data_IF_424672960451
#
_entry.id   IF_424672960451
#
_cell.length_a   1.000
_cell.length_b   1.000
_cell.length_c   1.000
_cell.angle_alpha   90.00
_cell.angle_beta   90.00
_cell.angle_gamma   90.00
#
_symmetry.space_group_name_H-M   'P 1'
#
loop_
_entity.id
_entity.type
_entity.pdbx_description
1 polymer ?
#
# COMPACT_ATOMS: atom_id res chain seq x y z
N UNK A 1 -0.35 -11.18 3.46
CA UNK A 1 -1.33 -11.23 2.49
C UNK A 1 -2.69 -10.17 2.65
N UNK A 2 -2.94 -8.93 2.02
CA UNK A 2 -3.97 -8.14 2.54
C UNK A 2 -4.99 -7.63 1.35
N UNK A 3 -6.49 -7.06 1.62
CA UNK A 3 -7.31 -6.36 0.58
C UNK A 3 -6.99 -5.02 0.77
N UNK A 4 -7.44 -4.18 -0.66
CA UNK A 4 -7.05 -2.95 -0.04
C UNK A 4 -8.64 -1.94 -0.20
N UNK A 5 -9.07 -0.91 -0.08
CA UNK A 5 -10.19 -0.47 0.00
C UNK A 5 -10.45 0.71 0.44
N UNK A 6 -11.70 1.31 0.31
CA UNK A 6 -12.16 2.60 0.22
C UNK A 6 -13.72 2.87 1.14
N UNK A 7 -14.13 3.13 2.09
CA UNK A 7 -15.43 3.32 1.91
C UNK A 7 -16.35 3.96 1.27
N UNK A 8 -17.34 3.39 0.26
CA UNK A 8 -18.63 3.54 -0.20
C UNK A 8 -17.89 3.27 -1.72
N UNK A 9 -17.26 2.73 -2.10
CA UNK A 9 -16.72 2.13 -3.26
C UNK A 9 -16.66 0.93 -3.69
N UNK A 10 -16.62 -0.02 -4.17
CA UNK A 10 -16.52 -1.39 -4.60
C UNK A 10 -14.84 -1.45 -5.68
N UNK A 11 -14.58 -0.05 -6.81
CA UNK A 11 -13.44 0.08 -7.57
C UNK A 11 -12.13 0.32 -6.94
N UNK A 12 -11.91 0.18 -5.55
CA UNK A 12 -10.87 -0.04 -5.16
C UNK A 12 -10.51 -1.03 -4.07
N UNK A 13 -11.28 -1.95 -4.44
CA UNK A 13 -10.78 -3.38 -3.43
C UNK A 13 -11.96 -3.78 -2.77
N UNK A 14 -12.02 -5.07 -1.99
CA UNK A 14 -12.96 -5.46 -1.26
C UNK A 14 -13.38 -5.19 -0.09
N UNK A 15 -12.54 -3.86 0.51
CA UNK A 15 -12.42 -3.82 1.94
C UNK A 15 -13.48 -2.42 2.14
N UNK A 16 -14.88 -2.48 1.40
CA UNK A 16 -16.12 -1.72 1.42
C UNK A 16 -16.86 -2.67 2.14
N UNK A 17 -18.23 -1.79 2.54
CA UNK A 17 -19.20 -2.44 2.81
C UNK A 17 -19.42 -2.82 4.32
N UNK A 18 -19.37 -4.32 4.33
CA UNK A 18 -19.40 -5.32 5.23
C UNK A 18 -17.73 -5.72 5.43
N UNK A 19 -17.26 -5.51 5.94
CA UNK A 19 -15.58 -5.66 6.45
C UNK A 19 -15.28 -7.03 7.47
N UNK A 20 -16.70 -7.53 8.26
CA UNK A 20 -16.51 -8.90 8.47
C UNK A 20 -16.26 -9.64 7.29
N UNK A 21 -17.22 -9.75 6.42
CA UNK A 21 -17.17 -10.53 5.24
C UNK A 21 -15.89 -10.31 4.47
N UNK A 22 -15.50 -8.71 4.35
CA UNK A 22 -14.19 -9.12 3.48
C UNK A 22 -13.20 -9.57 4.21
N UNK A 23 -13.16 -9.49 5.74
CA UNK A 23 -12.43 -10.37 6.51
C UNK A 23 -11.99 -11.54 6.48
N UNK A 24 -13.48 -12.69 5.93
CA UNK A 24 -13.49 -14.08 6.08
C UNK A 24 -12.89 -14.13 4.79
N UNK A 25 -13.09 -13.51 3.65
CA UNK A 25 -13.04 -13.52 2.01
C UNK A 25 -11.47 -13.59 2.17
N UNK A 26 -10.70 -12.50 2.79
CA UNK A 26 -9.38 -12.28 2.77
C UNK A 26 -8.87 -13.61 3.89
N UNK A 27 -9.46 -14.15 4.65
CA UNK A 27 -8.49 -15.00 5.42
C UNK A 27 -8.54 -16.29 5.16
N UNK A 28 -9.72 -16.89 3.69
CA UNK A 28 -10.07 -18.06 3.11
C UNK A 28 -8.88 -17.60 1.93
N UNK A 29 -8.91 -16.68 1.31
CA UNK A 29 -7.33 -16.72 -0.36
C UNK A 29 -6.53 -16.54 0.52
N UNK A 30 -6.27 -16.34 1.55
CA UNK A 30 -5.00 -16.21 2.78
C UNK A 30 -4.31 -17.48 2.82
N UNK A 31 -5.08 -18.81 2.94
CA UNK A 31 -5.01 -20.02 2.77
C UNK A 31 -4.10 -20.62 1.29
N UNK A 32 -4.30 -19.59 0.55
CA UNK A 32 -3.39 -20.67 -0.98
C UNK A 32 -2.44 -19.80 -0.74
N UNK A 33 -1.58 -19.10 -0.09
CA UNK A 33 -0.22 -18.15 0.44
C UNK A 33 0.31 -18.63 1.70
N UNK A 34 -0.37 -19.93 2.70
CA UNK A 34 0.45 -20.02 3.49
C UNK A 34 1.30 -21.12 3.46
N UNK A 35 2.81 -21.26 3.21
CA UNK A 35 3.43 -21.91 3.44
C UNK A 35 4.32 -22.44 4.71
N UNK A 36 5.55 -22.34 4.90
CA UNK A 36 6.57 -22.62 6.58
C UNK A 36 6.28 -21.30 7.54
N UNK A 37 5.62 -20.19 6.41
CA UNK A 37 5.40 -18.40 7.00
C UNK A 37 4.04 -18.14 7.62
N UNK A 38 3.67 -17.86 8.48
CA UNK A 38 1.91 -17.48 9.39
C UNK A 38 1.97 -16.51 7.97
N UNK A 39 0.66 -16.08 7.61
CA UNK A 39 0.10 -15.14 6.79
C UNK A 39 -0.56 -14.48 7.55
N UNK A 40 0.14 -13.38 7.84
CA UNK A 40 -0.79 -12.02 8.54
C UNK A 40 -1.52 -11.10 7.41
N UNK A 41 -2.95 -11.24 7.77
CA UNK A 41 -3.84 -10.70 7.03
C UNK A 41 -3.92 -9.13 7.51
N UNK A 42 -3.82 -8.82 6.30
CA UNK A 42 -3.76 -7.03 6.13
C UNK A 42 -4.35 -6.18 5.37
N UNK A 43 -5.04 -5.30 6.32
CA UNK A 43 -6.05 -3.83 5.56
C UNK A 43 -5.42 -3.03 5.13
N UNK A 44 -5.44 -3.04 3.75
CA UNK A 44 -4.91 -1.35 3.65
C UNK A 44 -6.33 -0.31 2.90
N UNK A 45 -6.54 0.04 3.71
CA UNK A 45 -7.40 1.43 3.78
C UNK A 45 -6.85 2.66 3.05
N UNK A 46 -7.34 2.77 1.94
CA UNK A 46 -7.42 4.27 1.13
C UNK A 46 -7.79 5.41 2.36
N UNK A 47 -7.03 5.85 3.17
CA UNK A 47 -7.08 6.93 4.24
C UNK A 47 -7.30 8.15 3.64
N UNK A 48 -5.96 8.47 3.15
CA UNK A 48 -5.90 9.78 2.28
C UNK A 48 -6.01 9.32 0.60
N UNK A 49 -7.34 9.69 -0.33
CA UNK A 49 -7.32 9.71 -1.52
C UNK A 49 -7.50 10.72 -2.22
N UNK A 50 -6.88 10.34 -3.22
CA UNK A 50 -6.54 11.83 -4.42
C UNK A 50 -8.00 11.61 -4.87
N UNK A 51 -8.43 13.15 -5.38
CA UNK A 51 -9.85 13.25 -5.87
C UNK A 51 -9.35 14.09 -7.41
N UNK A 52 -10.30 13.93 -8.25
CA UNK A 52 -9.81 14.49 -9.50
C UNK A 52 -10.49 16.23 -9.48
N UNK A 53 -11.46 16.57 -8.47
CA UNK A 53 -11.51 18.03 -7.79
C UNK A 53 -10.36 18.27 -6.42
N UNK A 54 -10.06 19.90 -6.93
CA UNK A 54 -9.40 20.22 -5.28
C UNK A 54 -10.56 20.44 -4.57
N UNK A 55 -9.72 19.67 -3.23
CA UNK A 55 -10.61 20.51 -1.97
C UNK A 55 -10.40 21.95 -1.68
N UNK A 56 -10.74 22.11 -0.14
CA UNK A 56 -10.35 23.77 0.02
C UNK A 56 -9.31 24.08 0.24
N UNK A 57 -8.13 23.18 0.71
CA UNK A 57 -6.97 23.72 0.70
C UNK A 57 -5.96 23.28 -0.86
N UNK A 58 -6.62 23.45 -2.11
CA UNK A 58 -6.15 22.96 -3.21
C UNK A 58 -5.25 21.49 -3.30
N UNK A 59 -5.35 20.65 -3.03
CA UNK A 59 -4.40 19.30 -2.41
C UNK A 59 -4.72 18.23 -3.25
N UNK A 60 -6.17 18.56 -3.56
CA UNK A 60 -7.02 17.26 -4.71
C UNK A 60 -6.78 16.04 -3.84
N UNK A 61 -7.13 16.16 -2.65
CA UNK A 61 -7.21 14.77 -2.41
C UNK A 61 -8.78 14.80 -0.68
N UNK A 62 -9.09 13.59 -0.41
CA UNK A 62 -9.62 13.55 0.78
C UNK A 62 -9.04 12.96 2.13
N UNK A 63 -9.22 12.93 3.09
CA UNK A 63 -9.33 12.17 4.52
C UNK A 63 -10.37 11.43 4.86
N UNK A 64 -9.72 10.14 5.07
CA UNK A 64 -11.04 9.86 6.04
C UNK A 64 -10.61 10.23 7.25
N UNK A 65 -11.94 10.31 8.14
CA UNK A 65 -12.03 11.00 9.26
C UNK A 65 -11.95 9.32 10.14
N UNK A 66 -11.51 9.87 11.59
CA UNK A 66 -11.48 9.06 12.73
C UNK A 66 -12.52 7.81 13.15
N UNK A 67 -13.60 8.29 12.54
CA UNK A 67 -14.66 6.94 12.68
C UNK A 67 -14.11 5.93 11.98
N UNK A 68 -13.93 6.26 10.85
CA UNK A 68 -13.42 5.22 9.55
C UNK A 68 -12.67 4.56 9.95
N UNK A 69 -11.16 4.78 10.11
CA UNK A 69 -9.88 4.43 10.72
C UNK A 69 -10.37 3.62 12.24
N UNK A 70 -10.75 4.03 12.50
CA UNK A 70 -11.86 3.40 13.83
C UNK A 70 -12.38 1.74 13.58
N UNK A 71 -13.38 2.01 12.72
CA UNK A 71 -14.02 0.76 12.16
C UNK A 71 -12.92 -0.33 11.33
N UNK A 72 -11.98 0.09 10.32
CA UNK A 72 -11.40 -0.66 9.93
C UNK A 72 -10.02 -1.12 10.48
N UNK A 73 -9.72 -0.23 11.71
CA UNK A 73 -8.52 -1.13 12.42
C UNK A 73 -9.38 -2.04 13.45
N UNK A 74 -10.77 -1.98 14.37
CA UNK A 74 -11.19 -3.05 15.12
C UNK A 74 -11.19 -4.00 14.12
N UNK A 75 -12.07 -3.69 12.42
CA UNK A 75 -12.25 -5.20 11.40
C UNK A 75 -10.61 -5.97 11.70
N UNK A 76 -9.68 -5.49 11.42
CA UNK A 76 -8.49 -6.10 11.15
C UNK A 76 -7.61 -7.02 12.83
N UNK A 77 -8.25 -5.81 13.71
CA UNK A 77 -7.75 -6.47 14.59
C UNK A 77 -8.93 -7.83 15.01
N UNK A 78 -10.03 -8.11 14.55
CA UNK A 78 -10.85 -8.99 14.49
C UNK A 78 -10.94 -10.11 13.64
N UNK A 79 -9.40 -9.72 12.71
CA UNK A 79 -9.39 -10.92 11.72
C UNK A 79 -7.75 -11.38 12.36
N UNK A 80 -7.47 -10.46 13.39
CA UNK A 80 -6.17 -11.09 13.77
C UNK A 80 -4.89 -10.21 12.72
N UNK A 81 -5.49 -9.34 12.04
CA UNK A 81 -4.76 -8.28 11.32
C UNK A 81 -3.65 -6.88 11.58
N UNK A 82 -3.49 -6.35 10.96
CA UNK A 82 -2.51 -5.45 10.70
C UNK A 82 -3.52 -4.29 9.79
N UNK A 83 -3.73 -2.60 10.55
CA UNK A 83 -4.16 -1.67 8.83
C UNK A 83 -3.23 -1.25 8.19
N UNK A 84 -3.26 -1.31 7.01
CA UNK A 84 -2.24 0.19 7.16
C UNK A 84 -2.95 1.26 6.32
N UNK A 85 -2.59 2.26 6.56
CA UNK A 85 -3.38 3.62 6.05
C UNK A 85 -2.51 3.80 4.66
N UNK A 86 -3.26 3.88 3.69
CA UNK A 86 -2.82 4.01 2.22
C UNK A 86 -3.16 5.13 2.04
N UNK A 87 -1.87 5.90 1.33
CA UNK A 87 -1.91 7.63 1.29
C UNK A 87 -1.72 8.13 -0.03
N UNK A 88 -2.44 8.69 -0.80
CA UNK A 88 -2.46 8.97 -2.12
C UNK A 88 -2.82 10.51 -2.25
N UNK A 89 -1.69 11.17 -1.79
CA UNK A 89 -1.72 12.61 -1.16
C UNK A 89 -1.95 13.57 -2.51
N UNK A 90 -2.47 13.55 -3.65
CA UNK A 90 -2.92 14.25 -4.71
C UNK A 90 -1.47 15.38 -4.83
N UNK A 91 -1.57 16.69 -4.19
CA UNK A 91 -0.92 18.22 -4.37
C UNK A 91 0.26 18.05 -3.12
N UNK A 92 -0.50 17.43 -2.00
CA UNK A 92 0.18 17.16 -0.77
C UNK A 92 1.25 16.62 -0.69
N UNK A 93 2.58 16.91 -0.18
CA UNK A 93 3.25 15.84 0.48
C UNK A 93 3.32 14.61 1.23
N UNK A 94 3.49 13.91 1.02
CA UNK A 94 3.03 12.38 1.90
C UNK A 94 3.85 12.53 3.43
N UNK A 95 4.25 13.38 3.96
CA UNK A 95 4.82 13.53 4.93
C UNK A 95 3.51 14.38 6.01
N UNK A 96 3.00 15.42 5.22
CA UNK A 96 2.16 16.09 5.55
C UNK A 96 0.47 15.37 5.75
N UNK A 97 0.26 14.30 4.91
CA UNK A 97 -0.63 12.80 5.16
C UNK A 97 -0.08 12.43 6.29
N UNK A 98 0.49 11.43 6.45
CA UNK A 98 1.18 10.62 7.40
C UNK A 98 1.40 11.72 8.89
N UNK A 99 1.59 12.70 8.88
CA UNK A 99 1.58 12.96 10.20
C UNK A 99 -0.10 13.49 10.60
N UNK A 100 -0.79 13.75 9.58
CA UNK A 100 -2.53 13.77 9.81
C UNK A 100 -3.07 12.54 10.70
N UNK A 101 -2.32 11.82 10.39
CA UNK A 101 -2.88 10.20 10.66
C UNK A 101 -1.90 9.54 12.12
N UNK A 102 -0.96 10.77 12.56
CA UNK A 102 0.06 10.41 14.10
C UNK A 102 -0.99 9.53 15.03
N UNK A 103 -1.96 9.95 15.75
CA UNK A 103 -2.45 9.43 16.44
C UNK A 103 -2.84 8.14 16.47
N UNK A 104 -3.32 7.22 15.11
CA UNK A 104 -3.11 5.75 14.65
C UNK A 104 -1.88 5.33 14.34
N UNK A 105 -0.81 5.90 13.88
CA UNK A 105 0.40 5.07 13.60
C UNK A 105 1.12 5.00 15.00
N UNK A 106 0.27 5.81 16.41
CA UNK A 106 0.44 5.19 17.45
C UNK A 106 0.09 3.83 17.61
N UNK A 107 -1.07 3.39 17.67
CA UNK A 107 -1.44 1.81 17.69
C UNK A 107 -0.87 1.06 17.42
N UNK A 108 -0.40 -0.05 17.90
CA UNK A 108 0.76 -1.26 17.53
C UNK A 108 0.74 -1.87 16.24
N UNK A 109 -0.52 -1.79 15.91
CA UNK A 109 -1.01 -2.46 14.71
C UNK A 109 -1.55 -2.04 13.39
N UNK A 110 -0.89 -0.29 13.48
CA UNK A 110 -1.07 0.47 11.96
C UNK A 110 0.20 0.22 11.34
N UNK A 111 0.21 0.36 9.78
CA UNK A 111 1.34 0.77 9.44
C UNK A 111 0.85 1.45 8.19
N UNK A 112 1.89 1.64 7.02
CA UNK A 112 1.92 2.81 6.03
C UNK A 112 1.75 1.88 4.93
N UNK A 113 0.85 2.77 4.05
CA UNK A 113 0.92 2.18 2.18
C UNK A 113 0.94 3.62 1.74
N UNK A 114 1.96 3.82 0.66
CA UNK A 114 1.72 5.56 0.13
C UNK A 114 2.09 4.67 -1.34
N UNK A 115 1.08 5.88 -2.24
CA UNK A 115 0.81 5.53 -3.63
C UNK A 115 1.31 6.48 -4.63
N UNK A 116 2.61 6.45 -4.54
CA UNK A 116 3.63 7.73 -5.60
C UNK A 116 2.89 8.27 -6.67
N UNK A 117 2.59 7.56 -7.52
CA UNK A 117 1.63 7.48 -8.64
C UNK A 117 0.65 8.83 -8.54
N UNK A 118 -0.07 8.82 -7.63
CA UNK A 118 -0.60 9.73 -6.68
C UNK A 118 0.04 11.13 -6.54
N UNK A 119 0.99 11.25 -6.11
CA UNK A 119 1.77 12.38 -5.97
C UNK A 119 2.03 13.16 -6.82
N UNK A 120 1.47 13.95 -7.57
CA UNK A 120 1.33 15.14 -8.93
C UNK A 120 1.11 16.29 -8.10
N UNK A 121 2.02 16.98 -8.91
CA UNK A 121 2.75 18.38 -9.14
C UNK A 121 1.81 19.37 -9.10
N UNK A 122 2.26 20.69 -8.73
CA UNK A 122 1.74 21.54 -8.46
C UNK A 122 0.43 22.30 -9.25
N UNK A 123 0.47 21.64 -10.46
CA UNK A 123 -0.09 22.04 -11.35
C UNK A 123 -0.47 21.18 -12.52
N UNK A 124 -0.64 19.43 -11.79
CA UNK A 124 -1.12 18.57 -12.26
C UNK A 124 -2.22 18.31 -11.79
N UNK A 125 -3.40 17.36 -11.77
CA UNK A 125 -4.64 16.58 -11.77
C UNK A 125 -4.40 15.08 -11.53
N UNK A 126 -4.35 14.77 -10.07
CA UNK A 126 -4.70 13.51 -9.99
C UNK A 126 -5.09 12.54 -11.05
N UNK A 127 -4.69 11.41 -11.22
CA UNK A 127 -5.64 10.41 -12.60
C UNK A 127 -5.49 10.83 -14.33
N UNK A 128 -4.98 12.46 -14.29
CA UNK A 128 -4.63 12.75 -15.72
C UNK A 128 -3.59 12.31 -16.13
N UNK A 129 -2.49 12.11 -15.30
CA UNK A 129 -1.22 11.87 -15.18
C UNK A 129 -0.53 11.28 -14.00
N UNK A 130 0.28 10.40 -14.17
CA UNK A 130 1.24 9.86 -13.14
C UNK A 130 1.73 11.08 -12.53
N UNK A 131 1.62 10.97 -10.89
CA UNK A 131 2.61 11.63 -9.77
C UNK A 131 3.92 11.20 -9.78
N UNK A 132 4.69 11.27 -8.90
CA UNK A 132 6.00 10.37 -8.12
C UNK A 132 6.45 10.79 -6.96
N UNK A 133 7.08 10.08 -6.71
CA UNK A 133 8.23 10.52 -5.01
C UNK A 133 9.70 10.70 -5.16
N UNK A 134 10.08 10.63 -4.45
CA UNK A 134 11.96 10.44 -4.22
C UNK A 134 11.83 9.95 -3.14
N UNK A 135 13.35 8.83 -3.21
CA UNK A 135 13.62 7.90 -1.67
C UNK A 135 14.39 9.05 -0.83
N UNK A 136 14.38 10.70 -0.77
CA UNK A 136 14.56 11.28 0.24
C UNK A 136 13.61 11.98 0.39
N UNK A 137 12.28 11.86 -0.20
CA UNK A 137 10.81 11.51 0.64
C UNK A 137 10.28 10.69 0.95
N UNK A 138 10.59 9.68 0.82
CA UNK A 138 10.04 7.84 1.11
C UNK A 138 11.04 8.45 2.80
N UNK A 139 12.22 8.76 3.30
CA UNK A 139 13.16 8.64 3.57
C UNK A 139 12.69 9.59 4.82
N UNK A 140 12.24 10.31 4.94
CA UNK A 140 11.44 11.61 5.37
C UNK A 140 10.14 10.81 6.52
N UNK A 141 9.34 10.07 5.10
CA UNK A 141 8.05 9.32 5.57
C UNK A 141 8.65 7.99 6.76
N UNK A 142 9.79 7.66 6.32
CA UNK A 142 10.43 6.26 6.86
C UNK A 142 11.08 6.68 8.59
N UNK A 143 11.83 7.93 8.54
CA UNK A 143 12.59 8.41 9.53
C UNK A 143 11.29 8.68 10.35
N UNK A 144 10.46 9.73 10.26
CA UNK A 144 8.98 10.28 10.95
C UNK A 144 8.72 8.64 11.51
N UNK A 145 7.79 7.74 11.16
CA UNK A 145 7.27 7.03 11.15
C UNK A 145 8.07 6.02 12.66
N UNK A 146 9.41 5.65 12.16
CA UNK A 146 10.18 4.83 12.74
C UNK A 146 10.46 5.48 14.27
N UNK A 147 10.80 7.17 14.14
CA UNK A 147 9.91 8.09 15.09
C UNK A 147 9.25 7.81 16.29
N UNK A 148 7.89 7.12 15.69
CA UNK A 148 6.74 6.65 16.20
C UNK A 148 6.92 5.68 16.89
N UNK A 149 7.99 4.84 16.08
CA UNK A 149 7.94 3.40 16.83
C UNK A 149 8.83 3.68 17.99
N UNK A 150 9.80 3.95 18.11
CA UNK A 150 11.11 4.30 19.52
C UNK A 150 10.08 5.32 19.86
N UNK A 151 9.02 6.34 20.18
CA UNK A 151 8.60 7.06 21.34
C UNK A 151 7.85 6.03 21.90
N UNK A 152 7.18 5.19 21.08
CA UNK A 152 5.76 4.72 21.73
C UNK A 152 6.19 3.29 22.17
N UNK A 153 7.77 2.87 22.14
CA UNK A 153 8.16 1.68 22.19
C UNK A 153 7.08 0.33 21.24
N UNK A 154 6.83 0.72 20.46
CA UNK A 154 5.86 0.12 19.55
C UNK A 154 6.48 -1.51 18.56
N UNK A 155 5.99 -2.75 18.57
CA UNK A 155 6.50 -3.36 17.68
C UNK A 155 6.72 -3.13 16.07
N UNK A 156 7.67 -3.71 15.04
CA UNK A 156 7.53 -3.41 14.26
C UNK A 156 6.77 -3.20 12.93
N UNK A 157 6.45 -2.17 12.38
CA UNK A 157 5.46 -1.88 11.67
C UNK A 157 6.02 -1.94 10.00
N UNK A 158 4.97 -2.30 8.87
CA UNK A 158 5.12 -2.24 7.55
C UNK A 158 5.13 -0.76 7.21
N UNK A 159 5.96 -0.11 6.44
CA UNK A 159 5.94 1.07 5.27
C UNK A 159 6.10 -0.01 3.69
N UNK A 160 5.08 0.23 3.76
CA UNK A 160 5.01 -0.31 2.08
C UNK A 160 4.75 1.14 0.87
N UNK A 161 5.83 1.15 -0.01
CA UNK A 161 5.52 1.77 -0.88
C UNK A 161 5.42 1.51 -2.46
N UNK A 162 4.23 1.71 -3.26
CA UNK A 162 3.60 1.02 -4.84
C UNK A 162 4.66 1.73 -6.05
N UNK A 163 4.83 1.09 -6.26
CA UNK A 163 5.19 1.30 -7.69
C UNK A 163 4.79 0.60 -8.83
N UNK A 164 4.12 1.13 -10.05
CA UNK A 164 3.81 0.91 -11.29
C UNK A 164 4.80 0.91 -12.70
N UNK A 165 5.73 1.81 -12.37
CA UNK A 165 6.73 2.01 -13.25
C UNK A 165 7.94 2.78 -12.97
N UNK A 166 9.36 2.47 -13.54
CA UNK A 166 10.83 2.92 -12.88
C UNK A 166 10.78 4.47 -12.40
N UNK A 167 9.76 5.39 -13.29
CA UNK A 167 10.04 6.94 -13.03
C UNK A 167 8.89 7.46 -11.75
N UNK A 168 8.33 6.31 -11.55
CA UNK A 168 7.18 6.53 -9.79
C UNK A 168 8.08 6.95 -9.38
N UNK A 169 8.86 6.30 -8.46
CA UNK A 169 10.15 6.59 -7.21
C UNK A 169 11.18 6.76 -7.95
N UNK A 170 11.68 7.43 -7.63
CA UNK A 170 13.43 8.27 -8.25
C UNK A 170 14.25 8.20 -7.17
N UNK A 171 15.96 7.94 -7.21
CA UNK A 171 16.56 7.84 -6.01
C UNK A 171 16.09 6.85 -5.21
N UNK A 172 15.60 5.71 -5.28
CA UNK A 172 14.92 4.74 -4.13
C UNK A 172 16.25 4.62 -3.16
N UNK A 173 17.29 4.50 -4.26
CA UNK A 173 18.96 3.89 -3.01
C UNK A 173 18.89 4.99 -1.53
N UNK A 174 18.64 6.55 -1.26
CA UNK A 174 18.45 6.97 -0.86
C UNK A 174 17.57 6.96 0.53
N UNK A 175 16.38 5.90 0.53
CA UNK A 175 15.87 5.32 1.42
C UNK A 175 17.09 4.41 2.08
N UNK A 176 16.97 4.44 3.46
CA UNK A 176 17.30 3.63 4.30
C UNK A 176 17.09 2.82 4.73
N UNK A 177 17.99 1.75 5.95
CA UNK A 177 17.08 0.54 6.37
C UNK A 177 16.70 1.18 7.82
N UNK A 178 15.66 1.28 8.24
CA UNK A 178 15.01 2.09 9.95
C UNK A 178 14.66 0.96 11.01
N UNK A 179 15.30 0.62 11.89
CA UNK A 179 14.91 0.33 12.81
C UNK A 179 13.56 0.56 13.91
N UNK A 180 12.58 -0.90 13.97
CA UNK A 180 11.21 -0.48 13.70
C UNK A 180 10.52 -0.85 12.76
N UNK A 181 10.94 -0.70 11.53
CA UNK A 181 9.89 -0.29 10.24
C UNK A 181 10.77 -1.93 9.82
N UNK A 182 9.21 -2.60 8.47
CA UNK A 182 9.82 -3.82 7.51
C UNK A 182 9.21 -2.40 6.22
N UNK A 183 10.43 -2.55 6.08
CA UNK A 183 10.26 -1.33 4.21
C UNK A 183 9.79 -2.26 3.23
N UNK A 184 8.44 -2.22 2.40
CA UNK A 184 8.38 -3.26 1.33
C UNK A 184 8.01 -2.29 -0.30
N UNK A 185 8.57 -3.00 -1.14
CA UNK A 185 8.24 -2.14 -2.45
C UNK A 185 7.27 -2.71 -2.72
N UNK A 186 6.03 -2.56 -2.90
CA UNK A 186 5.07 -3.20 -3.65
C UNK A 186 4.71 -2.92 -5.07
N UNK A 187 5.18 -3.74 -6.08
CA UNK A 187 4.85 -3.68 -7.67
C UNK A 187 3.53 -3.55 -8.01
N UNK A 188 2.62 -2.87 -8.32
CA UNK A 188 1.93 -2.47 -8.68
C UNK A 188 0.75 -2.10 -9.69
N UNK A 189 2.00 -2.73 -10.73
CA UNK A 189 1.47 -2.63 -12.35
C UNK A 189 0.20 -3.68 -12.38
N UNK A 190 -0.72 -3.01 -13.77
CA UNK A 190 -1.72 -3.90 -13.78
C UNK A 190 -1.53 -4.75 -15.47
N UNK A 191 -2.78 -5.70 -15.98
CA UNK A 191 -2.75 -6.16 -17.12
C UNK A 191 -1.95 -8.01 -16.68
N UNK A 192 -1.68 -8.34 -18.13
CA UNK A 192 -1.55 -9.74 -18.42
C UNK A 192 -0.60 -10.73 -16.82
N UNK A 193 -0.71 -11.81 -17.10
CA UNK A 193 0.27 -12.27 -16.10
C UNK A 193 1.86 -11.95 -16.81
N UNK A 194 1.91 -11.73 -18.25
CA UNK A 194 3.07 -11.94 -18.42
C UNK A 194 3.88 -10.39 -18.74
N UNK A 195 2.71 -9.49 -18.75
CA UNK A 195 3.21 -7.94 -17.97
C UNK A 195 3.47 -7.91 -16.13
N UNK A 196 2.91 -8.11 -16.39
CA UNK A 196 3.33 -8.10 -14.52
C UNK A 196 4.67 -9.03 -13.89
N UNK A 197 4.87 -10.16 -14.56
CA UNK A 197 6.32 -10.47 -14.64
C UNK A 197 7.57 -9.60 -15.31
N UNK A 198 6.95 -9.34 -16.41
CA UNK A 198 8.14 -8.10 -17.02
C UNK A 198 8.15 -7.32 -16.32
N UNK A 199 7.33 -6.43 -15.58
CA UNK A 199 6.99 -5.04 -14.76
C UNK A 199 7.52 -5.80 -13.30
N UNK A 200 7.36 -6.72 -12.45
CA UNK A 200 7.91 -7.73 -11.37
C UNK A 200 9.53 -7.36 -11.94
N UNK A 201 10.29 -7.83 -12.84
CA UNK A 201 11.37 -7.93 -12.89
C UNK A 201 12.18 -6.87 -13.11
N UNK A 202 11.92 -5.68 -13.98
CA UNK A 202 12.10 -4.69 -13.91
C UNK A 202 12.50 -3.78 -12.63
N UNK A 203 11.56 -3.90 -11.71
CA UNK A 203 10.98 -3.00 -10.93
C UNK A 203 11.78 -3.78 -9.45
N UNK A 204 12.12 -4.79 -9.61
CA UNK A 204 12.81 -5.12 -8.27
C UNK A 204 14.12 -5.47 -8.54
N UNK A 205 14.72 -5.10 -9.89
CA UNK A 205 16.22 -5.43 -9.67
C UNK A 205 17.36 -3.93 -9.27
N UNK A 206 16.27 -3.13 -9.25
CA UNK A 206 17.01 -1.83 -8.51
C UNK A 206 16.75 -1.56 -7.30
N UNK A 207 15.59 -2.71 -6.58
CA UNK A 207 15.06 -2.72 -5.47
C UNK A 207 16.75 -2.99 -4.22
N UNK A 208 16.43 -1.77 -3.26
CA UNK A 208 17.66 -2.23 -2.01
C UNK A 208 17.65 -3.53 -1.41
N UNK A 209 18.75 -3.95 -1.07
CA UNK A 209 18.29 -5.53 -0.64
C UNK A 209 17.19 -5.43 0.41
N UNK A 210 17.54 -4.51 1.42
CA UNK A 210 16.70 -4.76 2.30
C UNK A 210 15.54 -4.29 2.75
N UNK A 211 14.54 -4.00 1.33
CA UNK A 211 13.69 -3.40 1.34
C UNK A 211 13.10 -5.08 0.60
N UNK A 212 11.77 -5.47 1.36
CA UNK A 212 10.98 -6.44 1.13
C UNK A 212 10.64 -6.49 -0.34
N UNK A 213 9.90 -7.36 -1.00
CA UNK A 213 9.59 -7.35 -2.63
C UNK A 213 7.58 -8.05 -2.04
N UNK A 214 6.96 -6.84 -2.59
CA UNK A 214 5.50 -6.90 -2.41
C UNK A 214 4.96 -6.84 -4.13
N UNK A 215 3.92 -7.70 -4.29
CA UNK A 215 3.41 -7.80 -5.55
C UNK A 215 1.30 -7.49 -5.15
N UNK A 216 1.40 -6.57 -5.86
CA UNK A 216 -0.61 -6.11 -6.39
C UNK A 216 -1.11 -6.77 -7.26
N UNK A 217 -2.02 -7.51 -7.07
CA UNK A 217 -3.06 -8.06 -7.80
C UNK A 217 -4.44 -7.17 -8.23
N UNK A 218 -4.84 -7.42 -9.23
CA UNK A 218 -6.45 -6.18 -9.83
C UNK A 218 -7.63 -7.50 -10.10
N UNK A 219 -8.61 -7.39 -9.47
CA UNK A 219 -9.55 -9.18 -9.94
C UNK A 219 -10.32 -8.32 -10.98
N UNK A 220 -10.34 -6.84 -11.43
CA UNK A 220 -10.65 -6.48 -12.53
C UNK A 220 -9.92 -5.88 -13.66
N UNK A 221 -9.11 -5.21 -13.16
CA UNK A 221 -7.91 -5.05 -14.24
C UNK A 221 -6.92 -5.87 -15.10
N UNK A 222 -6.70 -6.49 -14.32
CA UNK A 222 -5.93 -7.97 -14.61
C UNK A 222 -6.36 -9.08 -15.41
N UNK A 223 -7.73 -9.03 -14.99
CA UNK A 223 -8.74 -9.77 -16.20
C UNK A 223 -9.16 -9.23 -17.36
N UNK A 224 -9.12 -7.97 -17.37
CA UNK A 224 -9.88 -7.42 -18.60
C UNK A 224 -9.08 -7.64 -19.95
N UNK A 225 -9.94 -7.37 -20.78
CA UNK A 225 -9.04 -7.70 -22.33
C UNK A 225 -8.81 -8.73 -22.42
N UNK A 226 -9.39 -9.94 -21.70
CA UNK A 226 -9.23 -11.26 -22.07
C UNK A 226 -8.18 -11.91 -20.84
N UNK A 227 -7.75 -11.39 -20.25
CA UNK A 227 -6.15 -11.70 -18.85
C UNK A 227 -7.05 -12.79 -18.19
N UNK A 228 -6.26 -12.88 -17.82
CA UNK A 228 -6.51 -13.05 -16.05
C UNK A 228 -5.40 -13.06 -15.03
N UNK A 229 -6.06 -13.02 -13.73
CA UNK A 229 -5.36 -13.03 -12.38
C UNK A 229 -4.10 -14.01 -12.56
N UNK A 230 -3.11 -13.57 -11.98
CA UNK A 230 -1.58 -14.42 -11.43
C UNK A 230 -2.44 -15.53 -10.70
N UNK A 231 -1.86 -16.98 -10.13
CA UNK A 231 -2.12 -17.96 -9.20
C UNK A 231 -1.57 -17.62 -8.09
N UNK A 232 -2.08 -18.00 -7.27
CA UNK A 232 -0.95 -18.04 -5.55
C UNK A 232 0.46 -18.70 -5.82
N UNK A 233 0.78 -19.87 -6.54
CA UNK A 233 1.37 -20.62 -6.89
C UNK A 233 2.49 -19.84 -7.83
N UNK A 234 2.28 -18.93 -9.03
CA UNK A 234 2.95 -18.13 -9.63
C UNK A 234 3.37 -16.99 -9.17
N UNK A 235 2.46 -16.28 -7.91
CA UNK A 235 2.94 -14.89 -7.77
C UNK A 235 4.10 -15.77 -6.48
N UNK A 236 4.33 -16.69 -5.79
CA UNK A 236 4.81 -17.42 -5.01
C UNK A 236 6.29 -18.11 -5.64
N UNK A 237 6.18 -18.28 -7.01
CA UNK A 237 7.21 -18.40 -7.96
C UNK A 237 8.40 -17.34 -8.74
N UNK A 238 7.68 -16.12 -8.10
CA UNK A 238 8.39 -14.57 -8.67
C UNK A 238 9.68 -14.29 -7.86
N UNK A 239 10.83 -14.16 -8.49
CA UNK A 239 11.90 -14.24 -7.67
C UNK A 239 12.35 -12.63 -7.74
N UNK A 240 12.78 -11.90 -6.45
CA UNK A 240 12.82 -12.38 -5.13
C UNK A 240 11.05 -12.77 -4.85
N UNK A 241 10.84 -13.55 -3.84
CA UNK A 241 9.95 -14.09 -3.71
C UNK A 241 8.76 -12.70 -2.77
N UNK A 242 7.67 -12.94 -3.32
CA UNK A 242 6.47 -11.71 -2.96
C UNK A 242 7.16 -12.24 -0.93
N UNK A 243 7.09 -11.26 -0.12
CA UNK A 243 6.37 -10.86 0.79
C UNK A 243 5.15 -10.34 1.58
N UNK A 244 5.18 -9.37 0.79
CA UNK A 244 3.67 -8.73 0.52
C UNK A 244 2.78 -9.30 -0.60
N UNK A 245 1.38 -9.55 -0.71
CA UNK A 245 0.69 -9.91 -1.64
C UNK A 245 -0.44 -9.06 -1.30
N UNK A 246 -1.33 -8.07 -2.40
CA UNK A 246 -2.18 -7.35 -2.11
C UNK A 246 -3.24 -7.57 -2.87
N UNK A 247 -4.56 -7.69 -2.61
CA UNK A 247 -5.33 -7.96 -3.87
C UNK A 247 -6.31 -6.81 -3.65
N UNK A 248 -6.50 -5.99 -4.92
CA UNK A 248 -7.92 -4.77 -4.74
C UNK A 248 -8.92 -4.96 -5.69
#
# INVERSE_FOLDING_TARGET
>A
MGFSGAPGTTALGPLTGNLDRAAQRLSEQARAYASDRPVLPTFELLATRATSAPGPDGKYRSRAGDEVVRRYLAAARRAGGVLLLGIQPGRADFLEEVRYYRKWLTEPDVGLALDPEWAVGPSQVPGQTFGSTSGQELEAVADYAAGLVREHNLPQKPLVYHQLAPGIVRDEQLLTPHPGLALIKSVDGIGSPALKTDTWKQLTSTKPPYVAAGFKLFYEEDTSGGGRLMSPEEVLGLRPEPSYVLYE
#
